data_IF_083395462736
#
_entry.id   IF_083395462736
#
_cell.length_a   1.000
_cell.length_b   1.000
_cell.length_c   1.000
_cell.angle_alpha   90.00
_cell.angle_beta   90.00
_cell.angle_gamma   90.00
#
_symmetry.space_group_name_H-M   'P 1'
#
loop_
_entity.id
_entity.type
_entity.pdbx_description
1 polymer ?
#
# COMPACT_ATOMS: atom_id res chain seq x y z
N UNK A 1 7.37 -4.37 11.58
CA UNK A 1 7.62 -3.50 10.69
C UNK A 1 6.55 -3.22 9.99
N UNK A 2 6.57 -1.62 9.61
CA UNK A 2 5.69 -0.73 9.18
C UNK A 2 5.14 -0.79 8.05
N UNK A 3 5.72 -1.64 7.01
CA UNK A 3 5.78 -1.45 5.48
C UNK A 3 5.08 -3.02 5.01
N UNK A 4 4.41 -3.11 4.32
CA UNK A 4 3.02 -4.08 4.03
C UNK A 4 3.89 -4.95 2.94
N UNK A 5 4.16 -6.42 3.18
CA UNK A 5 5.16 -7.44 2.17
C UNK A 5 3.87 -7.64 1.09
N UNK A 6 3.94 -7.64 -0.16
CA UNK A 6 3.20 -7.77 -1.50
C UNK A 6 3.94 -8.40 -2.73
N UNK A 7 5.25 -9.27 -2.09
CA UNK A 7 6.18 -9.80 -3.12
C UNK A 7 7.43 -8.74 -3.65
N UNK A 8 7.62 -7.40 -3.09
CA UNK A 8 8.70 -6.75 -3.53
C UNK A 8 9.83 -6.98 -2.45
N UNK A 9 9.29 -7.60 -1.35
CA UNK A 9 10.88 -8.54 -0.75
C UNK A 9 11.20 -6.81 0.65
N UNK A 10 9.74 -6.04 0.96
CA UNK A 10 10.40 -5.03 1.98
C UNK A 10 10.62 -5.75 2.96
N UNK A 11 10.20 -6.70 3.69
CA UNK A 11 10.33 -7.32 4.77
C UNK A 11 12.07 -7.70 5.03
N UNK A 12 12.52 -8.81 4.07
CA UNK A 12 14.19 -8.64 3.70
C UNK A 12 14.50 -7.19 3.65
N UNK A 13 14.49 -6.59 3.01
CA UNK A 13 15.29 -5.49 3.10
C UNK A 13 15.29 -4.41 3.93
N UNK A 14 13.92 -3.93 4.45
CA UNK A 14 14.24 -3.19 5.35
C UNK A 14 14.96 -3.78 6.84
N UNK A 15 15.15 -5.05 7.29
CA UNK A 15 15.16 -5.84 8.37
C UNK A 15 17.00 -6.23 7.87
N UNK A 16 17.09 -6.43 7.08
CA UNK A 16 18.71 -6.04 6.37
C UNK A 16 19.51 -4.72 7.15
N UNK A 17 18.72 -3.58 6.91
CA UNK A 17 19.44 -2.25 6.98
C UNK A 17 19.51 -2.22 8.86
N UNK A 18 18.63 -2.62 9.50
CA UNK A 18 18.75 -3.13 10.87
C UNK A 18 19.68 -3.92 11.43
N UNK A 19 19.37 -5.01 10.83
CA UNK A 19 20.69 -6.40 10.89
C UNK A 19 22.06 -6.00 10.73
N UNK A 20 22.30 -4.94 9.69
CA UNK A 20 23.33 -4.86 9.63
C UNK A 20 24.26 -3.97 10.59
N UNK A 21 23.24 -2.58 10.57
CA UNK A 21 23.96 -1.82 11.96
C UNK A 21 24.25 -2.47 12.96
N UNK A 22 23.06 -3.25 13.00
CA UNK A 22 22.83 -3.98 14.94
C UNK A 22 23.96 -5.25 15.07
N UNK A 23 24.75 -5.45 14.09
CA UNK A 23 25.95 -6.68 13.55
C UNK A 23 24.86 -7.97 14.43
N UNK A 24 23.81 -8.04 13.54
CA UNK A 24 22.90 -9.12 14.25
C UNK A 24 23.04 -10.36 13.08
N UNK A 25 22.90 -11.85 13.49
CA UNK A 25 22.83 -12.88 12.68
C UNK A 25 21.90 -13.11 11.76
N UNK A 26 21.39 -13.40 9.99
CA UNK A 26 20.40 -12.83 9.30
C UNK A 26 19.49 -14.46 9.52
N UNK A 27 20.59 -15.22 9.82
CA UNK A 27 19.72 -16.67 10.36
C UNK A 27 18.51 -16.55 11.25
N UNK A 28 18.21 -15.57 12.00
CA UNK A 28 17.49 -15.11 13.24
C UNK A 28 16.58 -14.17 13.42
N UNK A 29 17.27 -13.48 12.46
CA UNK A 29 15.83 -12.11 11.91
C UNK A 29 14.61 -12.68 11.95
N UNK A 30 13.40 -12.19 12.76
CA UNK A 30 11.80 -12.34 12.37
C UNK A 30 11.50 -10.92 12.24
N UNK A 31 10.57 -10.61 10.87
CA UNK A 31 9.99 -9.93 10.63
C UNK A 31 8.14 -10.09 11.40
N UNK A 32 7.46 -9.30 11.88
CA UNK A 32 6.42 -8.79 12.13
C UNK A 32 5.74 -7.78 11.58
N UNK A 33 4.49 -7.70 10.73
CA UNK A 33 3.66 -6.83 10.65
C UNK A 33 3.56 -5.80 11.73
N UNK A 34 3.71 -4.61 11.95
CA UNK A 34 3.53 -3.73 12.82
C UNK A 34 1.54 -3.24 12.97
N UNK A 35 0.82 -3.38 14.20
CA UNK A 35 0.01 -3.16 14.04
C UNK A 35 -0.48 -1.36 13.51
N UNK A 36 -1.81 -1.08 12.86
CA UNK A 36 -1.71 0.27 12.90
C UNK A 36 -1.91 1.31 13.95
N UNK A 37 -0.88 1.87 14.10
CA UNK A 37 -0.97 2.57 15.56
C UNK A 37 0.11 4.23 15.16
N UNK A 38 -0.17 5.32 15.90
CA UNK A 38 0.61 6.48 15.67
C UNK A 38 1.99 6.14 15.59
N UNK A 39 2.70 5.42 16.51
CA UNK A 39 4.33 5.21 16.62
C UNK A 39 4.99 4.48 15.44
N UNK A 40 3.96 3.74 14.60
CA UNK A 40 4.61 3.49 13.21
C UNK A 40 4.40 4.12 12.05
N UNK A 41 3.43 5.29 11.69
CA UNK A 41 4.03 5.99 11.17
C UNK A 41 4.83 6.48 10.47
N UNK A 42 5.24 6.13 8.96
CA UNK A 42 6.20 7.32 8.28
C UNK A 42 5.99 8.32 8.26
N UNK A 43 7.03 9.26 9.22
CA UNK A 43 7.34 10.68 9.46
C UNK A 43 7.06 11.26 8.14
N UNK A 44 7.64 10.97 6.95
CA UNK A 44 7.64 11.47 5.79
C UNK A 44 6.18 11.54 4.92
N UNK A 45 5.70 10.71 5.35
CA UNK A 45 4.39 10.14 4.43
C UNK A 45 3.19 11.08 5.03
N UNK A 46 3.42 10.61 6.82
CA UNK A 46 2.40 11.41 7.62
C UNK A 46 1.28 10.00 7.77
N UNK A 47 1.91 9.25 7.61
CA UNK A 47 1.21 7.71 7.43
C UNK A 47 1.77 6.33 7.31
N UNK A 48 1.00 5.72 7.73
CA UNK A 48 1.43 4.23 7.69
C UNK A 48 1.35 3.25 6.65
N UNK A 49 1.96 3.76 5.79
CA UNK A 49 0.85 3.02 3.81
C UNK A 49 2.83 2.77 3.59
N UNK A 50 2.04 1.69 2.46
CA UNK A 50 3.16 1.15 1.09
C UNK A 50 3.07 1.45 0.08
N UNK A 51 3.71 2.63 -0.55
CA UNK A 51 3.58 3.03 -1.83
C UNK A 51 4.59 4.13 -2.46
N UNK A 52 4.69 4.54 -3.40
CA UNK A 52 5.63 5.54 -3.76
C UNK A 52 6.88 5.32 -3.44
N UNK A 53 7.00 4.03 -4.05
CA UNK A 53 8.72 3.55 -3.66
C UNK A 53 9.54 4.13 -2.93
N UNK A 54 8.81 4.57 -1.57
CA UNK A 54 8.86 5.33 -0.33
C UNK A 54 9.48 4.36 0.44
N UNK A 55 9.43 2.78 0.69
CA UNK A 55 9.77 2.14 2.00
C UNK A 55 11.38 2.33 2.12
N UNK A 56 12.36 1.87 1.03
CA UNK A 56 13.42 2.04 1.67
C UNK A 56 13.91 3.50 1.58
N UNK A 57 13.54 3.93 0.79
CA UNK A 57 13.93 5.33 0.28
C UNK A 57 13.93 6.41 1.73
N UNK A 58 12.49 6.64 2.42
CA UNK A 58 12.30 6.90 3.77
C UNK A 58 12.52 6.39 5.03
N UNK A 59 12.82 5.42 5.68
CA UNK A 59 13.50 4.52 5.79
C UNK A 59 14.63 4.21 6.72
N UNK A 60 15.45 4.23 5.37
CA UNK A 60 17.08 3.71 5.15
C UNK A 60 17.52 4.04 6.30
N UNK A 61 17.37 5.69 6.36
CA UNK A 61 18.65 6.63 7.57
C UNK A 61 17.68 6.28 8.45
N UNK A 62 16.76 6.18 8.72
CA UNK A 62 15.87 5.81 10.69
C UNK A 62 16.22 4.61 10.94
N UNK A 63 16.37 3.44 9.97
CA UNK A 63 16.67 1.99 10.42
C UNK A 63 17.86 1.90 10.72
N UNK A 64 18.62 2.47 10.16
CA UNK A 64 20.10 2.67 10.67
C UNK A 64 20.40 3.33 11.95
N UNK A 65 20.08 4.20 11.79
CA UNK A 65 19.69 4.84 13.14
C UNK A 65 19.62 4.26 14.43
N UNK A 66 18.52 3.47 14.29
CA UNK A 66 17.67 2.24 15.01
C UNK A 66 18.26 1.37 15.57
N UNK A 67 19.21 1.01 14.69
CA UNK A 67 20.22 -0.13 14.42
C UNK A 67 21.29 0.35 15.53
N UNK A 68 22.38 1.19 15.27
CA UNK A 68 23.29 1.46 15.36
C UNK A 68 23.13 2.22 16.84
N UNK A 69 21.87 2.87 17.09
CA UNK A 69 21.69 3.12 18.74
C UNK A 69 21.19 1.87 19.78
N UNK A 70 20.81 0.57 19.09
CA UNK A 70 20.51 -0.69 19.87
C UNK A 70 21.33 -0.97 20.25
N UNK A 71 22.55 -1.29 19.18
CA UNK A 71 23.88 -1.74 19.51
C UNK A 71 24.74 -1.33 20.26
N UNK A 72 24.47 0.46 20.64
CA UNK A 72 25.19 1.03 21.57
C UNK A 72 24.66 0.82 22.95
N UNK A 73 23.39 0.87 22.92
CA UNK A 73 22.98 0.64 24.59
C UNK A 73 23.33 -0.83 24.87
N UNK A 74 23.36 -1.64 23.96
CA UNK A 74 23.87 -3.09 24.12
C UNK A 74 25.12 -3.48 24.67
N UNK A 75 26.33 -2.58 23.88
CA UNK A 75 28.04 -2.10 24.72
C UNK A 75 27.54 -1.37 25.56
N UNK A 76 26.85 -0.39 25.87
CA UNK A 76 26.46 0.33 27.17
C UNK A 76 26.50 -0.50 28.67
N UNK A 77 25.51 -1.60 27.76
CA UNK A 77 24.79 -2.59 29.06
C UNK A 77 26.12 -3.50 29.34
N UNK A 78 26.64 -4.04 28.70
CA UNK A 78 28.22 -4.90 29.13
C UNK A 78 29.37 -3.82 29.88
N UNK A 79 29.39 -2.42 29.03
CA UNK A 79 30.33 -1.91 29.75
C UNK A 79 30.27 -1.95 31.07
N UNK A 80 28.95 -1.50 31.35
CA UNK A 80 28.86 -0.88 32.91
C UNK A 80 28.60 -2.63 33.77
N UNK A 81 28.33 -3.48 32.54
CA UNK A 81 28.47 -4.83 33.97
C UNK A 81 29.72 -5.67 34.20
N UNK A 82 30.64 -5.33 33.21
CA UNK A 82 32.09 -5.95 33.03
C UNK A 82 32.96 -5.37 33.37
N UNK A 83 32.92 -3.75 34.26
CA UNK A 83 33.27 -2.45 34.18
C UNK A 83 34.63 -2.19 33.40
N UNK A 84 34.63 -2.55 32.28
CA UNK A 84 35.08 -2.56 30.78
C UNK A 84 35.02 -0.94 29.97
N UNK A 85 35.67 -0.40 29.72
CA UNK A 85 35.43 0.76 28.68
C UNK A 85 34.96 -0.10 27.37
N UNK A 86 33.59 1.08 26.77
CA UNK A 86 33.17 0.88 25.84
C UNK A 86 33.81 0.65 24.56
N UNK A 87 34.77 1.48 24.15
CA UNK A 87 35.70 1.08 23.13
C UNK A 87 36.76 0.29 23.01
N UNK A 88 36.96 -0.64 24.46
CA UNK A 88 37.28 -2.05 23.61
C UNK A 88 36.18 -3.23 24.20
N UNK A 89 35.34 -3.05 23.80
CA UNK A 89 34.11 -3.99 23.83
C UNK A 89 33.90 -4.71 22.16
N UNK A 90 33.69 -5.62 21.84
CA UNK A 90 33.50 -6.04 20.12
C UNK A 90 32.14 -6.51 20.23
N UNK A 91 31.52 -5.36 19.63
CA UNK A 91 30.15 -6.41 19.24
C UNK A 91 30.13 -6.94 17.73
N UNK A 92 29.43 -8.23 17.69
CA UNK A 92 29.73 -9.27 16.18
C UNK A 92 28.95 -10.34 16.23
N UNK A 93 27.43 -10.55 15.15
CA UNK A 93 27.21 -11.58 15.29
C UNK A 93 26.19 -11.73 16.25
N UNK A 94 25.44 -10.97 16.93
CA UNK A 94 24.91 -11.04 18.22
C UNK A 94 25.32 -11.26 19.52
N UNK A 95 26.89 -11.16 19.66
CA UNK A 95 26.98 -11.26 20.98
C UNK A 95 28.26 -9.82 20.98
N UNK A 96 28.43 -9.82 22.54
CA UNK A 96 29.31 -8.91 23.01
C UNK A 96 30.80 -9.54 23.54
N UNK A 97 31.98 -8.78 22.91
CA UNK A 97 32.91 -10.09 23.84
C UNK A 97 33.95 -9.13 24.14
N UNK A 98 34.86 -9.12 25.15
CA UNK A 98 35.83 -9.06 25.75
C UNK A 98 37.18 -9.79 26.24
N UNK A 99 38.37 -10.14 25.77
CA UNK A 99 38.92 -10.73 26.29
C UNK A 99 38.29 -12.57 26.51
N UNK A 100 38.45 -13.07 27.79
CA UNK A 100 37.66 -14.14 28.00
C UNK A 100 36.19 -13.94 28.34
N UNK A 101 35.46 -12.74 28.33
CA UNK A 101 34.05 -12.71 28.37
C UNK A 101 33.25 -12.46 27.17
N UNK A 102 32.14 -13.04 27.64
CA UNK A 102 31.20 -13.35 25.99
C UNK A 102 29.95 -13.29 26.51
N UNK A 103 28.94 -12.07 26.25
CA UNK A 103 27.63 -12.79 26.15
C UNK A 103 27.04 -12.43 24.91
N UNK A 104 25.56 -12.51 24.74
CA UNK A 104 24.75 -12.28 23.52
C UNK A 104 24.10 -11.29 24.14
N UNK A 105 23.82 -11.01 22.85
CA UNK A 105 22.24 -9.54 23.11
C UNK A 105 21.41 -9.73 23.65
N UNK A 106 20.35 -10.81 23.29
CA UNK A 106 19.10 -11.38 24.01
C UNK A 106 19.34 -11.50 26.17
N UNK A 107 21.27 -11.93 26.73
CA UNK A 107 21.35 -11.76 27.94
C UNK A 107 21.71 -9.87 28.25
N UNK A 108 22.04 -9.18 27.53
CA UNK A 108 22.35 -7.82 28.31
C UNK A 108 20.90 -6.54 27.74
N UNK A 109 19.91 -7.23 26.59
CA UNK A 109 19.13 -6.80 26.58
C UNK A 109 17.96 -6.04 27.67
N UNK A 110 17.73 -6.64 28.27
CA UNK A 110 16.89 -6.45 29.72
C UNK A 110 18.12 -4.92 30.61
N UNK A 111 19.01 -5.02 30.71
CA UNK A 111 19.43 -3.82 31.11
C UNK A 111 19.54 -3.33 30.17
N UNK A 112 19.99 -3.16 28.45
CA UNK A 112 20.31 -2.12 27.83
C UNK A 112 18.47 -1.02 27.64
N UNK A 113 17.96 -2.11 27.82
CA UNK A 113 16.75 -1.17 27.58
C UNK A 113 16.09 -0.15 28.74
N UNK A 114 16.77 -0.31 29.73
CA UNK A 114 16.65 1.07 31.01
C UNK A 114 17.80 2.55 30.76
N UNK A 115 18.49 1.89 29.48
CA UNK A 115 19.33 3.53 29.51
C UNK A 115 18.86 3.90 28.54
N UNK A 116 18.87 5.77 28.62
CA UNK A 116 18.90 6.50 27.52
C UNK A 116 19.19 6.03 26.10
N UNK A 117 18.58 6.41 25.23
CA UNK A 117 18.27 6.17 23.96
C UNK A 117 19.82 7.43 23.30
N UNK A 118 20.33 6.75 23.30
CA UNK A 118 21.76 7.82 22.71
C UNK A 118 21.55 8.49 21.37
N UNK A 119 22.18 9.97 21.57
CA UNK A 119 21.63 11.15 21.28
C UNK A 119 22.22 11.09 19.58
N UNK A 120 23.53 10.41 19.41
CA UNK A 120 24.59 10.67 18.64
C UNK A 120 25.03 9.02 18.28
N UNK A 121 25.06 8.03 17.53
CA UNK A 121 25.65 6.91 17.45
C UNK A 121 26.60 7.36 15.65
N UNK A 122 27.53 6.48 16.02
CA UNK A 122 28.67 6.00 15.04
C UNK A 122 27.59 5.17 13.84
N UNK A 123 27.60 5.87 12.83
CA UNK A 123 27.04 4.30 11.36
C UNK A 123 28.04 4.17 10.75
N UNK A 124 27.81 2.59 10.51
CA UNK A 124 29.16 2.28 9.47
C UNK A 124 28.98 2.76 8.32
N UNK A 125 30.51 2.70 7.88
CA UNK A 125 30.97 3.10 6.44
C UNK A 125 30.24 2.15 5.29
N UNK A 126 30.14 1.90 4.01
CA UNK A 126 29.54 1.17 2.96
C UNK A 126 30.68 0.06 3.23
N UNK A 127 32.08 0.37 3.24
CA UNK A 127 32.88 -1.01 3.31
C UNK A 127 33.24 -1.42 4.83
N UNK A 128 32.23 -1.25 5.49
CA UNK A 128 31.76 -2.08 7.03
C UNK A 128 30.47 -2.62 6.50
N UNK A 129 29.69 -2.66 5.85
CA UNK A 129 28.21 -3.49 5.17
C UNK A 129 28.42 -4.86 5.43
N UNK A 130 28.20 -5.73 5.74
CA UNK A 130 27.51 -6.99 6.19
C UNK A 130 26.47 -7.99 5.19
N UNK A 131 25.47 -7.19 5.48
CA UNK A 131 24.79 -7.66 4.37
C UNK A 131 23.91 -6.51 3.38
N UNK A 132 23.95 -5.04 3.56
CA UNK A 132 23.81 -4.17 2.80
C UNK A 132 24.22 -4.27 1.60
N UNK A 133 24.01 -4.37 0.20
CA UNK A 133 24.41 -4.45 -1.13
C UNK A 133 24.98 -6.14 -1.22
N UNK A 134 24.74 -6.86 -0.37
CA UNK A 134 24.77 -8.33 -0.84
C UNK A 134 23.90 -9.08 -0.92
N UNK A 135 24.39 -10.67 -1.46
CA UNK A 135 22.78 -11.18 -2.27
C UNK A 135 22.65 -12.41 -0.78
N UNK A 136 21.46 -11.44 0.23
CA UNK A 136 21.46 -12.58 1.51
C UNK A 136 19.85 -13.03 1.38
N UNK A 137 19.66 -14.45 1.46
CA UNK A 137 18.40 -15.15 1.57
C UNK A 137 17.06 -14.15 1.89
N UNK A 138 16.22 -14.23 1.01
CA UNK A 138 15.01 -14.02 1.49
C UNK A 138 14.17 -14.10 2.83
N UNK A 139 13.87 -13.56 3.48
CA UNK A 139 13.22 -13.96 5.02
C UNK A 139 11.88 -15.13 5.05
N UNK A 140 10.95 -14.11 3.71
CA UNK A 140 10.25 -15.05 4.06
C UNK A 140 10.09 -15.83 2.17
N UNK A 141 10.66 -16.23 1.74
CA UNK A 141 10.42 -17.24 0.75
C UNK A 141 10.32 -18.92 1.05
N UNK A 142 10.87 -19.03 2.73
CA UNK A 142 10.25 -20.50 2.95
C UNK A 142 9.15 -20.93 3.03
N UNK A 143 8.32 -19.70 4.04
CA UNK A 143 7.16 -19.83 4.22
C UNK A 143 5.75 -19.64 2.81
N UNK A 144 6.46 -18.98 1.95
CA UNK A 144 5.71 -18.76 0.50
C UNK A 144 5.90 -20.04 0.17
N UNK A 145 6.90 -20.90 -0.26
CA UNK A 145 7.37 -22.01 -1.33
C UNK A 145 6.82 -23.49 -0.47
N UNK A 146 6.39 -23.04 0.90
CA UNK A 146 6.24 -24.04 1.51
C UNK A 146 4.74 -24.15 1.95
N UNK A 147 4.03 -23.14 1.48
CA UNK A 147 2.43 -22.68 1.51
C UNK A 147 1.99 -22.53 2.89
N UNK A 148 2.97 -21.99 3.82
CA UNK A 148 2.61 -21.62 5.44
C UNK A 148 2.33 -19.97 5.66
N UNK A 149 2.82 -19.18 4.49
CA UNK A 149 2.57 -18.04 4.28
C UNK A 149 0.73 -17.92 4.40
N UNK A 150 0.18 -16.51 5.54
CA UNK A 150 -0.61 -16.20 5.41
C UNK A 150 -1.43 -15.18 4.73
N UNK A 151 -2.18 -15.15 3.10
CA UNK A 151 -2.59 -14.05 2.73
C UNK A 151 -3.76 -13.63 3.49
N UNK A 152 -4.60 -12.30 3.11
CA UNK A 152 -5.97 -12.29 3.53
C UNK A 152 -6.90 -13.53 3.07
N UNK A 153 -6.80 -13.94 1.68
CA UNK A 153 -7.46 -14.97 1.34
C UNK A 153 -7.76 -15.96 2.47
N UNK A 154 -6.49 -16.72 3.31
CA UNK A 154 -6.32 -17.89 3.57
C UNK A 154 -6.59 -17.68 5.33
N UNK A 155 -6.35 -16.52 5.55
CA UNK A 155 -7.28 -16.40 7.50
C UNK A 155 -8.51 -16.95 7.23
N UNK A 156 -8.87 -18.22 8.45
CA UNK A 156 -10.01 -18.62 8.54
C UNK A 156 -10.06 -18.09 10.25
N UNK A 157 -11.05 -17.70 10.87
CA UNK A 157 -11.38 -17.44 12.15
C UNK A 157 -12.84 -18.36 12.20
N UNK A 158 -13.05 -18.72 13.85
CA UNK A 158 -14.16 -19.74 14.06
C UNK A 158 -15.36 -19.49 14.00
N UNK A 159 -16.72 -19.67 13.77
CA UNK A 159 -17.84 -19.31 12.96
C UNK A 159 -17.61 -18.19 12.76
N UNK A 160 -17.15 -17.74 11.40
CA UNK A 160 -16.99 -16.33 10.43
C UNK A 160 -18.55 -17.15 9.09
N UNK A 161 -19.10 -16.09 8.47
CA UNK A 161 -19.90 -16.40 7.62
C UNK A 161 -18.84 -15.44 6.48
N UNK A 162 -19.40 -15.60 5.54
CA UNK A 162 -18.79 -15.28 4.36
C UNK A 162 -19.81 -14.03 3.29
N UNK A 163 -19.25 -13.15 2.95
CA UNK A 163 -20.42 -12.29 1.65
C UNK A 163 -19.61 -11.83 0.71
N UNK A 164 -20.69 -11.51 -0.25
CA UNK A 164 -19.87 -10.92 -1.54
C UNK A 164 -21.02 -9.66 -2.07
N UNK A 165 -20.73 -9.22 -2.40
CA UNK A 165 -21.61 -7.73 -2.95
C UNK A 165 -21.92 -7.79 -4.06
N UNK A 166 -23.54 -7.47 -4.56
CA UNK A 166 -23.31 -7.40 -6.03
C UNK A 166 -23.42 -5.29 -5.83
N UNK A 167 -22.71 -5.17 -6.99
CA UNK A 167 -23.06 -3.98 -7.23
C UNK A 167 -23.35 -3.16 -8.71
N UNK A 168 -23.34 -2.34 -8.72
CA UNK A 168 -24.26 -1.34 -9.69
C UNK A 168 -23.29 -1.63 -10.97
N UNK A 169 -23.31 -1.52 -12.17
CA UNK A 169 -23.42 -2.28 -13.59
C UNK A 169 -22.08 -0.79 -13.93
N UNK A 170 -22.84 0.60 -13.69
CA UNK A 170 -21.76 1.80 -13.49
C UNK A 170 -21.40 2.38 -11.98
N UNK A 171 -20.41 2.75 -12.33
CA UNK A 171 -19.82 3.85 -11.06
C UNK A 171 -20.61 5.40 -10.88
N UNK A 172 -21.15 5.36 -10.01
CA UNK A 172 -22.44 6.37 -9.35
C UNK A 172 -24.08 6.15 -9.18
N UNK A 173 -24.09 4.77 -9.82
CA UNK A 173 -25.54 4.24 -9.56
C UNK A 173 -25.74 4.08 -8.37
N UNK A 174 -27.30 3.84 -7.56
CA UNK A 174 -27.17 3.49 -6.29
C UNK A 174 -28.24 2.16 -6.59
N UNK A 175 -28.27 1.95 -5.52
CA UNK A 175 -29.70 0.80 -5.25
C UNK A 175 -30.89 1.30 -4.77
N UNK A 176 -31.73 1.10 -5.98
CA UNK A 176 -33.42 1.37 -6.34
C UNK A 176 -34.14 0.37 -5.32
N UNK A 177 -34.33 -0.99 -6.08
CA UNK A 177 -35.19 -1.54 -5.37
C UNK A 177 -34.26 -3.26 -5.41
N UNK A 178 -35.04 -4.30 -4.69
CA UNK A 178 -33.97 -5.70 -4.53
C UNK A 178 -35.14 -6.36 -4.16
N UNK A 179 -35.18 -7.23 -5.47
CA UNK A 179 -35.92 -8.47 -4.91
C UNK A 179 -35.13 -9.62 -4.88
N UNK A 180 -35.08 -10.19 -3.27
CA UNK A 180 -34.38 -11.25 -2.79
C UNK A 180 -34.74 -12.96 -2.69
N UNK A 181 -36.09 -12.60 -2.77
CA UNK A 181 -37.00 -14.14 -2.98
C UNK A 181 -36.38 -15.26 -3.35
N UNK A 182 -35.62 -14.95 -4.65
CA UNK A 182 -35.19 -16.07 -4.77
C UNK A 182 -34.12 -16.34 -4.56
N UNK A 183 -33.27 -15.67 -3.66
CA UNK A 183 -31.82 -15.56 -3.02
C UNK A 183 -32.38 -16.42 -1.80
N UNK A 184 -33.36 -16.01 -0.80
CA UNK A 184 -33.91 -16.59 0.29
C UNK A 184 -34.14 -17.75 0.03
N UNK A 185 -34.13 -18.74 -1.04
CA UNK A 185 -34.15 -20.19 -1.15
C UNK A 185 -32.89 -20.53 -0.77
N UNK A 186 -31.98 -20.50 -1.26
CA UNK A 186 -31.08 -20.69 -1.10
C UNK A 186 -30.55 -21.19 0.67
N UNK A 187 -29.76 -22.56 0.98
CA UNK A 187 -30.19 -23.28 2.47
C UNK A 187 -29.65 -22.65 3.02
N UNK A 188 -27.98 -21.97 2.50
CA UNK A 188 -26.85 -21.65 3.57
C UNK A 188 -27.32 -20.38 3.64
N UNK A 189 -27.97 -19.12 2.93
CA UNK A 189 -28.16 -18.16 2.55
C UNK A 189 -28.30 -17.79 4.40
N UNK A 190 -27.59 -16.10 4.86
CA UNK A 190 -28.12 -16.03 6.24
C UNK A 190 -28.89 -14.88 5.99
N UNK A 191 -28.62 -14.00 5.40
CA UNK A 191 -28.55 -12.53 5.52
C UNK A 191 -28.81 -12.01 3.70
N UNK A 192 -30.00 -11.18 3.07
CA UNK A 192 -29.11 -10.15 1.79
C UNK A 192 -29.91 -8.45 2.74
N UNK A 193 -29.03 -7.76 2.05
CA UNK A 193 -29.67 -6.13 2.63
C UNK A 193 -28.35 -5.51 1.88
N UNK A 194 -29.12 -3.49 1.64
CA UNK A 194 -28.34 -2.80 1.25
C UNK A 194 -26.90 -2.42 2.59
N UNK A 195 -26.24 -1.56 1.10
CA UNK A 195 -24.76 -1.32 1.83
C UNK A 195 -24.44 0.20 0.90
N UNK A 196 -23.15 0.57 1.75
CA UNK A 196 -23.00 1.37 0.94
C UNK A 196 -22.68 1.56 -0.51
N UNK A 197 -22.39 0.93 -1.22
CA UNK A 197 -21.78 0.28 -2.18
C UNK A 197 -22.43 -0.68 -3.14
N UNK A 198 -23.89 -1.53 -2.50
CA UNK A 198 -24.24 -2.46 -3.13
C UNK A 198 -25.16 -3.14 -2.52
N UNK A 199 -25.01 -4.61 -2.65
CA UNK A 199 -26.35 -5.63 -2.08
C UNK A 199 -25.29 -6.28 -1.48
N UNK A 200 -25.17 -6.50 0.20
CA UNK A 200 -24.49 -7.84 0.50
C UNK A 200 -25.05 -8.92 0.58
N UNK A 201 -24.76 -10.09 0.64
CA UNK A 201 -25.25 -11.25 0.43
C UNK A 201 -24.59 -12.18 1.23
N UNK A 202 -25.13 -12.26 2.25
CA UNK A 202 -24.31 -13.36 3.87
C UNK A 202 -24.67 -14.85 3.55
N UNK A 203 -23.84 -15.47 3.36
CA UNK A 203 -23.88 -17.30 3.74
C UNK A 203 -23.33 -17.97 4.62
N UNK A 204 -23.52 -19.22 5.08
CA UNK A 204 -22.60 -20.04 5.38
C UNK A 204 -21.46 -20.45 5.02
N UNK A 205 -21.38 -20.33 3.75
CA UNK A 205 -20.18 -20.71 2.69
C UNK A 205 -20.23 -19.70 1.20
N UNK A 206 -18.75 -19.98 1.00
CA UNK A 206 -18.73 -18.50 -0.45
C UNK A 206 -19.86 -18.61 -1.40
N UNK A 207 -19.44 -20.36 -1.56
CA UNK A 207 -20.45 -20.94 -2.56
C UNK A 207 -22.41 -20.63 -2.29
N UNK A 208 -22.58 -20.59 -1.50
CA UNK A 208 -24.18 -20.16 -0.93
C UNK A 208 -24.30 -18.55 -1.50
N UNK A 209 -23.26 -17.78 -0.62
CA UNK A 209 -23.48 -16.11 -1.06
C UNK A 209 -23.19 -16.13 -2.68
N UNK A 210 -22.53 -16.55 -3.20
CA UNK A 210 -22.43 -16.79 -4.78
C UNK A 210 -23.61 -16.79 -5.15
N UNK A 211 -24.38 -18.13 -4.83
CA UNK A 211 -25.33 -18.64 -5.52
C UNK A 211 -26.65 -18.16 -5.21
N UNK A 212 -27.05 -17.02 -3.59
CA UNK A 212 -27.31 -16.25 -3.29
C UNK A 212 -27.35 -14.77 -4.57
N UNK A 213 -26.33 -14.85 -4.23
CA UNK A 213 -25.82 -13.05 -5.63
C UNK A 213 -26.59 -13.49 -7.08
N UNK A 214 -26.44 -14.41 -7.84
CA UNK A 214 -26.69 -14.62 -9.04
C UNK A 214 -28.24 -15.21 -8.88
N UNK A 215 -28.84 -14.90 -7.61
CA UNK A 215 -30.30 -14.81 -7.66
C UNK A 215 -31.33 -13.64 -7.35
N UNK A 216 -30.72 -12.60 -6.87
CA UNK A 216 -30.41 -11.34 -7.08
C UNK A 216 -31.19 -10.78 -8.09
N UNK A 217 -32.26 -10.09 -8.58
CA UNK A 217 -32.72 -9.00 -8.80
C UNK A 217 -32.93 -7.72 -8.20
N UNK A 218 -31.90 -6.78 -8.78
CA UNK A 218 -31.28 -5.10 -8.15
C UNK A 218 -31.56 -4.43 -9.40
N UNK A 219 -33.05 -3.22 -9.05
CA UNK A 219 -32.72 -2.59 -9.49
C UNK A 219 -32.06 -1.03 -9.69
N UNK A 220 -31.14 -0.25 -10.42
CA UNK A 220 -30.26 0.51 -9.97
C UNK A 220 -31.04 2.11 -10.01
N UNK A 221 -30.14 2.81 -9.60
CA UNK A 221 -30.66 4.45 -10.00
C UNK A 221 -29.49 4.78 -11.47
N UNK A 222 -30.20 6.18 -12.52
CA UNK A 222 -29.28 6.24 -13.78
C UNK A 222 -27.99 6.35 -12.83
N UNK A 223 -26.77 6.32 -13.49
CA UNK A 223 -25.43 6.79 -13.31
C UNK A 223 -25.29 8.07 -14.11
N UNK A 224 -24.24 8.85 -13.81
CA UNK A 224 -23.99 10.20 -14.58
C UNK A 224 -22.81 9.64 -15.82
N UNK A 225 -22.22 8.64 -15.54
CA UNK A 225 -21.89 7.60 -16.35
C UNK A 225 -22.12 6.51 -17.49
N UNK A 226 -23.58 6.43 -16.95
CA UNK A 226 -24.03 5.78 -18.04
C UNK A 226 -23.86 5.60 -19.95
N UNK A 227 -23.47 4.73 -20.25
CA UNK A 227 -23.14 5.46 -21.77
C UNK A 227 -21.89 5.89 -22.32
N UNK A 228 -20.91 5.91 -20.82
CA UNK A 228 -19.32 5.98 -21.13
C UNK A 228 -19.05 4.55 -21.36
N UNK A 229 -17.90 4.85 -22.67
CA UNK A 229 -17.54 3.53 -23.44
C UNK A 229 -15.75 4.10 -23.31
N UNK A 230 -15.10 2.72 -23.60
CA UNK A 230 -13.62 3.42 -23.37
C UNK A 230 -13.25 4.72 -25.26
N UNK A 231 -13.99 4.13 -25.92
CA UNK A 231 -14.25 5.10 -27.44
C UNK A 231 -14.35 6.67 -26.58
N UNK A 232 -15.62 6.77 -25.93
CA UNK A 232 -15.71 8.24 -25.94
C UNK A 232 -14.74 9.18 -24.56
N UNK A 233 -14.44 8.15 -23.81
CA UNK A 233 -13.39 8.44 -22.87
C UNK A 233 -12.28 8.91 -23.58
N UNK A 234 -11.93 8.20 -24.25
CA UNK A 234 -10.53 8.07 -25.49
C UNK A 234 -10.81 9.76 -26.00
N UNK A 235 -11.57 9.60 -26.63
CA UNK A 235 -11.63 11.32 -27.38
C UNK A 235 -12.22 12.13 -26.77
N UNK A 236 -12.44 11.78 -25.39
CA UNK A 236 -12.53 12.84 -23.99
C UNK A 236 -11.69 13.62 -23.64
N UNK A 237 -10.73 12.64 -23.69
CA UNK A 237 -9.26 12.97 -23.04
C UNK A 237 -8.32 13.70 -24.38
N UNK A 238 -8.18 13.32 -26.10
CA UNK A 238 -8.08 14.12 -26.38
C UNK A 238 -8.55 15.24 -26.79
N UNK A 239 -9.40 15.56 -26.76
CA UNK A 239 -10.18 16.93 -26.79
C UNK A 239 -9.28 18.08 -25.60
N UNK A 240 -9.41 17.04 -24.78
CA UNK A 240 -8.97 17.93 -23.69
C UNK A 240 -7.25 18.47 -23.96
N UNK A 241 -6.69 17.73 -24.67
CA UNK A 241 -4.78 18.07 -25.28
C UNK A 241 -5.44 19.27 -26.18
N UNK A 242 -6.45 19.67 -26.57
CA UNK A 242 -6.21 20.89 -27.40
C UNK A 242 -7.25 22.07 -26.21
N UNK A 243 -7.66 21.80 -25.22
CA UNK A 243 -7.70 22.92 -24.43
C UNK A 243 -6.60 23.41 -23.69
N UNK A 244 -6.57 24.84 -23.37
CA UNK A 244 -5.01 24.96 -22.30
C UNK A 244 -5.60 24.80 -21.43
N UNK A 245 -4.16 24.21 -20.83
CA UNK A 245 -3.86 23.06 -19.46
C UNK A 245 -3.39 24.35 -18.44
N UNK A 246 -3.32 23.45 -16.89
CA UNK A 246 -2.23 24.08 -16.33
C UNK A 246 -1.21 23.73 -16.17
N UNK A 247 0.19 25.25 -16.18
CA UNK A 247 1.11 25.03 -16.34
C UNK A 247 1.79 24.22 -15.07
N UNK A 248 2.33 23.04 -14.53
CA UNK A 248 3.01 22.00 -13.63
C UNK A 248 4.59 22.92 -13.78
N UNK A 249 5.38 22.80 -14.57
CA UNK A 249 6.49 23.57 -14.62
C UNK A 249 6.91 24.08 -16.26
N UNK A 250 7.92 25.49 -16.02
CA UNK A 250 8.41 26.00 -16.96
C UNK A 250 9.62 26.35 -17.03
N UNK A 251 10.24 26.04 -17.82
CA UNK A 251 11.93 26.37 -17.87
C UNK A 251 12.32 27.37 -19.28
N UNK A 252 13.05 28.15 -19.23
CA UNK A 252 12.77 28.58 -20.57
C UNK A 252 11.72 29.25 -21.33
N UNK A 253 12.05 29.08 -22.76
CA UNK A 253 11.22 29.32 -23.54
C UNK A 253 10.36 27.96 -24.86
N UNK A 254 10.34 27.15 -24.81
CA UNK A 254 10.13 26.21 -25.12
C UNK A 254 9.27 26.02 -26.85
N UNK A 255 8.51 27.39 -26.18
CA UNK A 255 7.56 27.44 -27.50
C UNK A 255 7.77 28.12 -28.80
N UNK A 256 9.35 29.04 -28.21
CA UNK A 256 10.17 30.03 -29.23
C UNK A 256 10.51 29.09 -29.63
N UNK A 257 11.43 28.02 -29.30
CA UNK A 257 12.10 26.53 -30.08
C UNK A 257 11.24 25.91 -30.60
N UNK A 258 10.29 25.84 -30.28
CA UNK A 258 9.51 24.67 -30.94
C UNK A 258 9.22 25.41 -32.62
N UNK A 259 9.01 26.63 -32.54
CA UNK A 259 8.12 27.33 -33.36
C UNK A 259 9.70 27.50 -34.33
N UNK A 260 10.55 27.97 -33.98
CA UNK A 260 11.54 28.16 -34.88
C UNK A 260 12.98 26.95 -35.72
N UNK A 261 12.46 25.75 -34.68
CA UNK A 261 13.48 24.14 -35.48
C UNK A 261 12.79 23.87 -36.69
N UNK A 262 13.72 23.40 -37.25
CA UNK A 262 13.19 22.63 -38.70
C UNK A 262 13.14 21.17 -37.94
N UNK A 263 14.07 20.81 -36.94
CA UNK A 263 13.82 19.02 -36.58
C UNK A 263 13.33 19.20 -35.16
N UNK A 264 11.93 19.13 -35.37
CA UNK A 264 10.82 18.57 -34.45
C UNK A 264 10.26 17.34 -34.62
N UNK A 265 10.21 16.38 -33.48
CA UNK A 265 9.20 15.23 -33.70
C UNK A 265 8.11 15.80 -32.33
N UNK A 266 6.93 14.75 -32.88
CA UNK A 266 5.53 15.31 -32.05
C UNK A 266 4.93 14.16 -32.15
N UNK A 267 4.44 13.47 -31.21
CA UNK A 267 3.29 12.34 -30.98
C UNK A 267 2.59 12.51 -29.55
N UNK A 268 1.45 11.88 -30.10
CA UNK A 268 0.37 11.61 -29.26
C UNK A 268 0.52 10.16 -28.52
N UNK A 269 0.30 10.23 -27.24
CA UNK A 269 0.20 8.84 -26.84
C UNK A 269 -1.34 8.83 -26.41
N UNK A 270 -1.76 7.57 -25.88
CA UNK A 270 -3.50 7.42 -25.42
C UNK A 270 -3.05 6.23 -24.17
N UNK A 271 -3.52 6.24 -23.69
CA UNK A 271 -3.16 5.32 -22.40
C UNK A 271 -4.40 4.59 -21.90
N UNK A 272 -5.28 3.81 -22.06
CA UNK A 272 -6.16 3.21 -21.28
C UNK A 272 -6.17 3.03 -19.88
N UNK A 273 -7.79 2.92 -19.36
CA UNK A 273 -7.45 2.23 -17.96
C UNK A 273 -6.93 0.92 -17.79
N UNK A 274 -6.34 0.92 -17.07
CA UNK A 274 -5.61 -0.98 -16.24
C UNK A 274 -5.74 -1.12 -15.18
N UNK A 275 -6.50 -2.45 -15.13
CA UNK A 275 -6.71 -3.16 -13.98
C UNK A 275 -5.55 -3.54 -13.40
N UNK A 276 -5.64 -3.52 -12.03
CA UNK A 276 -3.90 -3.83 -11.03
C UNK A 276 -3.49 -5.13 -11.16
N UNK A 277 -4.83 -6.15 -11.72
CA UNK A 277 -4.54 -7.54 -11.90
C UNK A 277 -3.68 -8.48 -10.85
N UNK A 278 -4.18 -8.26 -9.34
CA UNK A 278 -3.42 -8.23 -8.31
C UNK A 278 -3.76 -10.28 -8.31
N UNK A 279 -2.58 -11.16 -7.74
CA UNK A 279 -3.10 -12.83 -8.09
C UNK A 279 -4.39 -13.01 -7.03
N UNK A 280 -4.00 -12.27 -5.27
CA UNK A 280 -5.06 -12.60 -5.03
C UNK A 280 -6.11 -11.03 -5.07
N UNK A 281 -7.06 -11.38 -5.33
CA UNK A 281 -8.45 -10.63 -5.56
C UNK A 281 -8.86 -9.56 -4.15
N UNK A 282 -9.75 -8.87 -4.02
CA UNK A 282 -10.28 -8.22 -2.49
C UNK A 282 -10.45 -9.44 -1.39
N UNK A 283 -9.64 -9.75 0.05
CA UNK A 283 -10.79 -10.15 0.38
C UNK A 283 -10.46 -9.79 2.12
N UNK A 284 -11.28 -9.70 2.83
CA UNK A 284 -10.69 -9.82 4.34
C UNK A 284 -11.90 -9.81 5.30
N UNK A 285 -11.11 -10.34 6.30
CA UNK A 285 -12.15 -10.54 7.92
C UNK A 285 -12.37 -9.56 8.62
N UNK A 286 -13.32 -9.14 9.28
CA UNK A 286 -13.86 -8.28 10.30
C UNK A 286 -15.28 -8.88 10.83
N UNK A 287 -14.38 -8.41 12.65
CA UNK A 287 -14.95 -8.87 13.87
C UNK A 287 -15.26 -7.48 14.10
N UNK A 288 -17.01 -6.93 13.98
CA UNK A 288 -17.58 -5.75 14.97
C UNK A 288 -18.60 -6.28 16.20
N UNK A 289 -17.96 -5.81 17.31
CA UNK A 289 -18.50 -6.02 18.54
C UNK A 289 -18.79 -5.00 19.12
N UNK A 290 -19.91 -4.86 20.10
CA UNK A 290 -20.31 -3.47 20.59
C UNK A 290 -18.74 -2.68 21.16
N UNK A 291 -18.03 -3.39 21.91
CA UNK A 291 -16.70 -3.10 22.55
C UNK A 291 -15.17 -3.01 21.74
N UNK A 292 -15.48 -3.66 20.66
CA UNK A 292 -13.98 -3.89 19.87
C UNK A 292 -14.61 -4.13 18.10
N UNK A 293 -12.92 -3.46 17.69
CA UNK A 293 -13.53 -4.60 16.49
C UNK A 293 -12.02 -4.76 15.75
N UNK A 294 -12.21 -5.80 15.09
CA UNK A 294 -10.48 -6.90 14.53
C UNK A 294 -10.67 -6.75 13.37
N UNK A 295 -9.73 -6.37 12.49
CA UNK A 295 -9.63 -5.97 10.58
C UNK A 295 -8.55 -6.99 10.45
N UNK A 296 -9.08 -7.98 9.27
CA UNK A 296 -7.69 -9.10 9.27
C UNK A 296 -7.77 -8.54 7.40
N UNK A 297 -6.67 -7.76 7.15
CA UNK A 297 -6.32 -7.58 5.49
C UNK A 297 -5.51 -7.43 4.85
N UNK A 298 -5.12 -7.41 3.58
CA UNK A 298 -4.32 -7.69 2.68
C UNK A 298 -4.31 -6.05 2.27
N UNK A 299 -3.92 -4.66 3.35
CA UNK A 299 -3.45 -4.16 2.77
C UNK A 299 -2.52 -2.99 2.70
N UNK A 300 -1.85 -2.29 1.74
CA UNK A 300 -1.32 -1.27 2.07
C UNK A 300 -1.28 -0.01 2.88
N UNK A 301 -2.15 0.25 3.39
CA UNK A 301 -2.52 2.08 3.83
C UNK A 301 -3.46 1.30 5.30
N UNK A 302 -2.54 0.85 6.51
CA UNK A 302 -3.25 0.74 7.17
C UNK A 302 -3.58 1.75 8.47
N UNK A 303 -2.87 2.88 8.70
CA UNK A 303 -3.75 4.26 8.55
C UNK A 303 -4.90 4.82 8.09
N UNK A 304 -5.16 4.15 6.82
CA UNK A 304 -6.68 4.68 6.36
C UNK A 304 -7.42 3.50 6.63
N UNK A 305 -7.00 2.19 6.66
CA UNK A 305 -7.87 1.11 7.70
C UNK A 305 -8.74 1.43 8.73
N UNK A 306 -7.81 1.94 9.51
CA UNK A 306 -7.76 2.32 10.74
C UNK A 306 -9.40 3.39 11.35
N UNK A 307 -8.58 4.14 10.55
CA UNK A 307 -9.46 5.33 10.13
C UNK A 307 -11.11 5.25 9.66
N UNK A 308 -10.98 4.41 8.85
CA UNK A 308 -12.38 3.45 8.02
C UNK A 308 -13.06 2.54 9.32
N UNK A 309 -12.71 1.89 9.75
CA UNK A 309 -13.05 1.45 11.08
C UNK A 309 -13.48 2.33 12.05
N UNK A 310 -12.87 3.19 12.55
CA UNK A 310 -13.53 4.54 13.69
C UNK A 310 -14.59 5.06 13.01
N UNK A 311 -14.51 5.14 11.44
CA UNK A 311 -15.80 5.54 10.74
C UNK A 311 -16.86 5.03 11.08
N UNK A 312 -17.05 4.08 10.24
CA UNK A 312 -17.65 2.77 10.68
C UNK A 312 -18.56 2.37 12.04
N UNK A 313 -17.47 2.60 13.08
CA UNK A 313 -17.69 1.77 14.39
C UNK A 313 -17.86 2.15 14.96
N UNK A 314 -17.49 3.40 15.35
CA UNK A 314 -17.75 4.44 16.39
C UNK A 314 -16.76 4.13 17.03
N UNK A 315 -15.92 3.33 17.53
CA UNK A 315 -15.25 3.17 18.36
C UNK A 315 -13.81 3.89 18.18
N UNK A 316 -12.85 3.79 19.70
CA UNK A 316 -11.81 4.96 19.73
C UNK A 316 -10.91 3.42 19.17
N UNK A 317 -9.69 4.15 19.21
CA UNK A 317 -8.83 3.75 18.28
C UNK A 317 -7.97 2.72 19.31
N UNK A 318 -7.77 2.67 20.65
CA UNK A 318 -7.55 1.53 21.28
C UNK A 318 -8.17 0.27 21.75
N UNK A 319 -9.76 0.28 20.84
CA UNK A 319 -10.47 -0.70 20.71
C UNK A 319 -10.43 -1.22 19.16
N UNK A 320 -9.85 -0.95 18.59
CA UNK A 320 -9.72 -1.17 17.21
C UNK A 320 -8.13 -1.93 16.80
N UNK A 321 -8.14 -3.13 16.29
CA UNK A 321 -6.94 -4.18 15.61
C UNK A 321 -7.36 -4.03 14.31
N UNK A 322 -6.07 -3.73 13.62
CA UNK A 322 -5.78 -4.39 12.48
C UNK A 322 -4.47 -4.77 12.22
N UNK A 323 -4.57 -6.22 11.24
CA UNK A 323 -3.71 -7.08 11.32
C UNK A 323 -3.65 -7.61 9.57
N UNK A 324 -2.35 -6.99 9.17
CA UNK A 324 -2.04 -7.10 7.63
C UNK A 324 -1.46 -8.40 7.27
N UNK A 325 -1.70 -8.75 6.64
CA UNK A 325 -1.55 -9.98 5.78
C UNK A 325 -0.33 -9.98 5.40
N UNK A 326 0.28 -10.73 4.62
CA UNK A 326 1.06 -11.07 3.66
C UNK A 326 -0.14 -10.50 2.03
N UNK A 327 0.28 -9.84 1.32
CA UNK A 327 -0.36 -9.48 0.08
C UNK A 327 0.19 -10.33 -1.15
N UNK A 328 -1.12 -11.24 -1.82
CA UNK A 328 -0.82 -11.39 -3.12
C UNK A 328 -0.82 -10.68 -3.90
N UNK A 329 0.25 -9.24 -4.36
CA UNK A 329 0.41 -8.40 -5.11
C UNK A 329 -0.71 -7.06 -4.64
N UNK A 330 -0.06 -6.01 -4.97
CA UNK A 330 -0.75 -4.89 -4.89
C UNK A 330 -0.80 -3.69 -5.66
N UNK A 331 0.73 -3.24 -6.23
CA UNK A 331 0.45 -2.49 -7.60
C UNK A 331 -0.33 -1.03 -7.41
N UNK A 332 -0.69 -1.08 -5.97
CA UNK A 332 -1.43 0.45 -5.43
C UNK A 332 -2.78 0.09 -5.47
N UNK A 333 -3.33 -1.10 -5.88
CA UNK A 333 -4.80 -1.77 -5.82
C UNK A 333 -5.18 -1.59 -4.24
N UNK A 334 -4.66 -1.92 -3.53
CA UNK A 334 -4.73 -2.28 -1.87
C UNK A 334 -4.27 -1.26 -0.82
N UNK A 335 -4.49 -0.25 -1.76
CA UNK A 335 -4.43 1.01 -0.69
C UNK A 335 -5.58 1.74 -0.34
N UNK A 336 -6.52 1.38 -1.31
CA UNK A 336 -8.11 1.70 -1.28
C UNK A 336 -8.59 0.59 -0.59
N UNK A 337 -9.19 0.97 0.94
CA UNK A 337 -9.76 0.38 1.46
C UNK A 337 -11.69 0.12 1.77
N UNK A 338 -12.02 0.17 0.35
CA UNK A 338 -13.32 0.39 0.02
C UNK A 338 -13.70 -1.32 0.29
N UNK A 339 -13.04 -2.31 0.05
CA UNK A 339 -13.58 -3.49 0.49
C UNK A 339 -13.64 -3.98 1.77
N UNK A 340 -12.74 -3.31 2.43
CA UNK A 340 -12.56 -3.41 4.22
C UNK A 340 -13.49 -2.80 4.51
N UNK A 341 -14.52 -1.36 4.10
CA UNK A 341 -15.25 -0.92 4.11
C UNK A 341 -16.60 -1.26 4.41
N UNK A 342 -16.85 -2.04 3.33
CA UNK A 342 -17.92 -3.30 3.29
C UNK A 342 -17.65 -4.46 4.05
N UNK A 343 -16.85 -5.05 4.36
CA UNK A 343 -17.15 -5.65 5.11
C UNK A 343 -17.32 -5.74 6.67
N UNK A 344 -16.78 -4.13 6.71
CA UNK A 344 -17.30 -3.55 8.35
C UNK A 344 -18.97 -2.97 8.19
N UNK A 345 -19.49 -2.81 7.25
CA UNK A 345 -20.34 -2.26 7.17
C UNK A 345 -21.21 -3.21 7.78
N UNK A 346 -20.62 -4.88 6.73
CA UNK A 346 -21.66 -5.85 6.73
C UNK A 346 -21.15 -6.49 8.39
N UNK A 347 -20.33 -6.67 8.98
CA UNK A 347 -19.99 -7.43 9.67
C UNK A 347 -21.00 -6.70 11.51
N UNK A 348 -20.78 -5.06 11.22
CA UNK A 348 -21.67 -4.38 12.28
C UNK A 348 -22.89 -4.80 11.78
N UNK A 349 -24.00 -4.37 10.84
CA UNK A 349 -25.50 -5.03 10.67
C UNK A 349 -25.68 -6.59 10.98
N UNK A 350 -24.43 -7.38 10.35
CA UNK A 350 -25.01 -8.88 10.93
C UNK A 350 -25.03 -9.52 12.37
N UNK A 351 -23.69 -8.39 12.72
CA UNK A 351 -24.10 -8.61 14.38
C UNK A 351 -22.57 -10.01 14.57
N UNK A 352 -22.10 -10.48 12.88
CA UNK A 352 -20.79 -11.51 13.11
C UNK A 352 -19.65 -11.62 12.46
N UNK A 353 -18.65 -12.13 12.49
CA UNK A 353 -17.51 -12.25 12.03
C UNK A 353 -17.67 -12.15 10.22
N UNK A 354 -17.04 -11.68 9.91
CA UNK A 354 -17.83 -11.75 8.26
C UNK A 354 -16.15 -11.63 7.44
N UNK A 355 -16.27 -12.95 6.51
CA UNK A 355 -15.23 -12.72 5.46
C UNK A 355 -15.55 -12.00 4.04
N UNK A 356 -15.64 -11.22 3.54
CA UNK A 356 -15.53 -10.27 2.62
C UNK A 356 -14.91 -10.72 1.47
N UNK A 357 -15.31 -11.60 0.55
CA UNK A 357 -14.53 -12.04 -0.60
C UNK A 357 -15.18 -11.58 -2.33
N UNK A 358 -14.04 -10.40 -3.19
CA UNK A 358 -14.09 -10.31 -4.30
C UNK A 358 -14.13 -11.19 -5.05
N UNK A 359 -14.95 -11.67 -6.36
CA UNK A 359 -14.46 -12.39 -7.64
C UNK A 359 -13.26 -11.75 -8.29
N UNK A 360 -12.76 -12.15 -9.35
CA UNK A 360 -11.82 -11.63 -9.76
C UNK A 360 -12.70 -10.86 -11.22
N UNK A 361 -14.00 -11.01 -11.40
CA UNK A 361 -15.08 -9.80 -12.03
C UNK A 361 -15.36 -8.97 -11.24
N UNK A 362 -15.68 -9.09 -9.60
CA UNK A 362 -16.15 -8.26 -8.91
C UNK A 362 -14.63 -7.24 -9.12
N UNK A 363 -13.54 -7.42 -8.92
CA UNK A 363 -12.51 -7.06 -8.54
C UNK A 363 -12.21 -6.13 -10.31
N UNK A 364 -11.80 -6.57 -11.24
CA UNK A 364 -12.26 -6.04 -12.91
C UNK A 364 -13.28 -5.48 -12.77
N UNK A 365 -14.58 -5.34 -12.39
CA UNK A 365 -15.32 -4.50 -12.79
C UNK A 365 -15.57 -3.80 -11.97
N UNK A 366 -15.26 -3.43 -11.00
CA UNK A 366 -15.88 -2.23 -9.95
C UNK A 366 -14.45 -2.17 -8.94
N UNK A 367 -13.40 -2.26 -9.28
CA UNK A 367 -11.89 -2.00 -8.77
C UNK A 367 -11.70 -0.63 -9.13
N UNK A 368 -10.84 -0.30 -8.96
CA UNK A 368 -9.83 0.99 -8.96
C UNK A 368 -8.77 0.80 -9.93
N UNK A 369 -8.50 1.45 -10.84
CA UNK A 369 -7.92 1.26 -12.17
C UNK A 369 -6.65 2.33 -12.55
N UNK A 370 -5.48 2.32 -13.01
CA UNK A 370 -4.58 3.11 -13.71
C UNK A 370 -5.28 4.23 -14.51
N UNK A 371 -5.09 5.20 -14.27
CA UNK A 371 -6.58 6.49 -14.89
C UNK A 371 -6.23 5.81 -16.51
N UNK A 372 -6.75 6.46 -17.40
CA UNK A 372 -6.54 6.66 -18.53
C UNK A 372 -5.99 7.58 -18.92
N UNK A 373 -5.27 8.00 -20.06
CA UNK A 373 -5.04 9.32 -20.31
C UNK A 373 -4.47 9.61 -21.68
N UNK A 374 -4.56 11.24 -21.79
CA UNK A 374 -4.26 11.32 -23.39
C UNK A 374 -3.01 12.11 -23.05
N UNK A 375 -1.74 12.15 -23.93
CA UNK A 375 -0.43 13.01 -23.48
C UNK A 375 0.06 13.46 -25.27
N UNK A 376 0.78 14.83 -25.47
CA UNK A 376 1.63 15.08 -26.13
C UNK A 376 2.17 15.66 -25.89
N UNK A 377 3.50 15.04 -26.78
CA UNK A 377 5.01 14.99 -26.64
C UNK A 377 5.51 15.64 -27.63
N UNK A 378 6.32 17.17 -27.74
CA UNK A 378 6.85 17.62 -28.60
C UNK A 378 7.92 17.70 -28.34
N UNK A 379 8.72 17.48 -29.47
CA UNK A 379 10.33 17.78 -28.74
C UNK A 379 11.69 19.01 -30.01
N UNK A 380 12.15 19.44 -29.29
CA UNK A 380 12.55 20.17 -30.54
C UNK A 380 14.45 19.33 -30.88
N UNK A 381 14.94 19.32 -31.90
CA UNK A 381 16.62 18.82 -31.60
C UNK A 381 17.47 19.76 -32.55
N UNK A 382 18.72 19.90 -31.15
CA UNK A 382 19.72 20.27 -32.61
C UNK A 382 20.40 19.83 -33.59
N UNK A 383 21.07 20.44 -34.13
CA UNK A 383 21.71 19.72 -35.62
C UNK A 383 22.93 18.55 -35.21
N UNK A 384 23.04 18.00 -33.51
CA UNK A 384 23.83 17.30 -33.52
C UNK A 384 22.52 15.86 -32.72
N UNK A 385 21.31 15.94 -32.82
CA UNK A 385 20.57 15.24 -32.15
C UNK A 385 19.97 15.44 -30.94
N UNK A 386 20.62 16.05 -30.25
CA UNK A 386 20.10 16.56 -28.62
C UNK A 386 19.12 17.54 -28.37
N UNK A 387 18.24 17.07 -27.51
CA UNK A 387 16.95 17.68 -27.35
C UNK A 387 17.40 18.95 -26.50
N UNK A 388 16.74 19.79 -27.34
CA UNK A 388 16.99 21.36 -26.91
C UNK A 388 15.68 21.72 -26.55
N UNK A 389 14.48 21.54 -26.89
CA UNK A 389 13.35 21.77 -26.08
C UNK A 389 11.82 20.58 -26.01
N UNK A 390 11.68 20.85 -25.06
CA UNK A 390 10.56 20.13 -24.49
C UNK A 390 9.24 20.35 -24.22
N UNK A 391 7.91 20.24 -25.22
CA UNK A 391 6.39 20.46 -24.60
C UNK A 391 5.89 19.52 -24.10
N UNK A 392 5.47 19.17 -22.97
CA UNK A 392 4.64 18.05 -22.53
C UNK A 392 3.32 18.08 -22.36
N UNK A 393 2.16 18.20 -22.47
CA UNK A 393 0.94 18.24 -22.19
C UNK A 393 0.15 16.89 -22.04
N UNK A 394 -0.59 16.72 -20.58
CA UNK A 394 -1.18 15.92 -20.21
C UNK A 394 -2.38 16.01 -19.90
N UNK A 395 -3.72 15.18 -20.38
CA UNK A 395 -5.00 14.97 -20.07
C UNK A 395 -5.23 13.65 -19.03
N UNK A 396 -5.65 13.90 -17.81
CA UNK A 396 -5.60 12.90 -16.76
C UNK A 396 -6.98 12.99 -16.16
N UNK A 397 -7.13 12.45 -15.07
CA UNK A 397 -8.32 12.54 -14.06
C UNK A 397 -7.41 12.75 -12.98
N UNK A 398 -8.13 13.49 -11.82
CA UNK A 398 -7.12 13.97 -10.83
C UNK A 398 -7.02 13.15 -9.62
N UNK A 399 -5.71 12.65 -9.36
CA UNK A 399 -5.99 10.76 -8.64
C UNK A 399 -6.16 11.44 -7.30
N UNK A 400 -5.71 12.34 -7.03
CA UNK A 400 -5.56 13.02 -5.31
C UNK A 400 -6.73 13.76 -4.31
N UNK A 401 -7.73 14.37 -5.80
CA UNK A 401 -8.85 15.35 -6.05
C UNK A 401 -9.59 14.73 -4.92
N UNK A 402 -10.13 12.97 -5.50
CA UNK A 402 -11.02 12.52 -5.25
C UNK A 402 -10.64 11.94 -3.36
N UNK A 403 -9.53 11.72 -2.79
CA UNK A 403 -8.82 11.76 -1.89
C UNK A 403 -9.46 13.17 -1.00
N UNK A 404 -9.52 14.10 -1.00
CA UNK A 404 -10.01 15.15 0.02
C UNK A 404 -9.17 15.90 -0.22
N UNK A 405 -8.27 15.93 -1.08
CA UNK A 405 -6.85 17.05 -1.87
C UNK A 405 -6.53 18.03 -2.81
N UNK A 406 -7.63 18.74 -2.89
CA UNK A 406 -7.87 19.52 -4.37
C UNK A 406 -6.40 20.43 -4.22
N UNK A 407 -5.69 20.82 -5.75
CA UNK A 407 -4.77 21.58 -5.86
C UNK A 407 -4.80 21.84 -7.20
N UNK A 408 -4.23 22.83 -7.42
CA UNK A 408 -4.22 23.25 -8.84
C UNK A 408 -3.58 22.59 -9.61
N UNK A 409 -2.83 21.76 -9.37
CA UNK A 409 -1.90 20.90 -10.19
C UNK A 409 -1.90 19.51 -9.32
N UNK A 410 -2.51 18.35 -9.95
CA UNK A 410 -2.78 17.20 -9.09
C UNK A 410 -1.41 16.69 -9.53
N UNK A 411 -0.64 16.61 -8.10
CA UNK A 411 0.95 16.19 -8.30
C UNK A 411 1.15 14.68 -8.85
N UNK A 412 -0.16 13.91 -8.49
CA UNK A 412 0.45 12.73 -8.72
C UNK A 412 -0.11 12.08 -10.41
N UNK A 413 -0.46 13.44 -11.30
CA UNK A 413 -0.78 13.43 -12.52
C UNK A 413 0.20 13.59 -13.46
N UNK A 414 1.93 14.29 -12.83
CA UNK A 414 2.26 15.09 -13.38
C UNK A 414 3.73 14.58 -12.77
N UNK A 415 3.79 13.91 -11.71
CA UNK A 415 5.05 13.16 -11.27
C UNK A 415 5.95 12.52 -12.08
N UNK A 416 7.22 12.33 -12.23
CA UNK A 416 7.91 12.05 -13.07
C UNK A 416 8.25 12.05 -14.73
N UNK A 417 7.41 13.35 -14.68
CA UNK A 417 7.57 14.90 -15.87
C UNK A 417 7.72 16.10 -14.92
N UNK A 418 6.95 16.50 -14.51
CA UNK A 418 7.43 17.48 -13.83
C UNK A 418 9.07 18.19 -13.24
N UNK A 419 9.55 16.42 -12.41
CA UNK A 419 10.67 16.47 -12.21
C UNK A 419 11.88 15.39 -12.62
N UNK A 420 11.64 15.44 -14.31
CA UNK A 420 12.55 14.59 -15.10
C UNK A 420 14.28 15.43 -14.31
N UNK A 421 15.10 14.39 -14.61
CA UNK A 421 16.57 14.96 -14.47
C UNK A 421 17.11 15.45 -15.57
N UNK A 422 16.85 15.10 -16.94
CA UNK A 422 17.22 15.50 -18.04
C UNK A 422 17.79 17.09 -18.25
N UNK A 423 18.92 17.20 -18.55
CA UNK A 423 18.95 18.32 -18.97
C UNK A 423 18.91 19.07 -19.99
N UNK A 424 17.57 19.34 -20.45
CA UNK A 424 16.70 20.43 -21.84
C UNK A 424 16.56 21.83 -21.60
N UNK A 425 17.39 22.80 -21.79
CA UNK A 425 17.53 23.82 -22.25
C UNK A 425 16.21 24.48 -22.08
N UNK A 426 14.94 24.12 -22.65
CA UNK A 426 13.62 25.01 -23.04
C UNK A 426 12.68 24.01 -22.29
#
# INVERSE_FOLDING_TARGET
>A
MNKSEMGQGVYTGLSMIVADELDFPWDRVIVKPAPARDVYIDKKMGSQLTGGSTSVRNMYEFLRLLGASMKEMILESASREWKVPKEKLQARMGYVSYANKKASYGELWEKALKLPIPTQVRLKEPSEFIYIGKGVPRIDTKEKVEGKAIFGIDVRLKDMVYAVVERPPYFGAKVKSVDDSQARQIKDLLDVFTISSGVAVCAKTVEGALKGREKLKVEWTKSPLEGFDDERLSQYYLDMLKKKGVVARKDGNPALVLENTKRKISAVYLLPYLYHATMEPMACIVDVKEDRCTVYAPVQAQTWTLQTAKSITGLPEDKIEVYTTYLGGGFGRKSNVEFVKEALEISKKLKKTVKLIYTREDDVKSGWYRPMNATHLEGALDEKGRVVALYHKIAVPAVFEWAGRPSRVDRAAVEGIENMFYEIPH
#
